data_IF_464248659122
#
_entry.id   IF_464248659122
#
_cell.length_a   1.000
_cell.length_b   1.000
_cell.length_c   1.000
_cell.angle_alpha   90.00
_cell.angle_beta   90.00
_cell.angle_gamma   90.00
#
_symmetry.space_group_name_H-M   'P 1'
#
loop_
_entity.id
_entity.type
_entity.pdbx_description
1 polymer ?
#
# COMPACT_ATOMS: atom_id res chain seq x y z
N UNK A 1 7.57 13.19 -13.26
CA UNK A 1 6.68 13.16 -11.86
C UNK A 1 5.41 13.32 -12.59
N UNK A 2 4.46 12.82 -11.33
CA UNK A 2 3.11 12.48 -11.31
C UNK A 2 2.80 13.78 -11.02
N UNK A 3 1.76 14.15 -12.25
CA UNK A 3 1.53 15.97 -12.07
C UNK A 3 0.66 16.79 -10.86
N UNK A 4 -0.24 15.74 -10.09
CA UNK A 4 -1.32 15.31 -9.11
C UNK A 4 -1.28 14.59 -8.12
N UNK A 5 -0.41 14.36 -7.53
CA UNK A 5 -0.42 13.38 -6.69
C UNK A 5 -1.01 13.83 -5.20
N UNK A 6 -2.22 13.27 -5.29
CA UNK A 6 -3.70 13.39 -4.15
C UNK A 6 -3.19 12.58 -3.24
N UNK A 7 -2.47 13.11 -2.12
CA UNK A 7 -2.12 12.80 -0.78
C UNK A 7 -3.63 12.40 0.67
N UNK A 8 -4.28 11.91 -0.55
CA UNK A 8 -5.89 12.07 0.40
C UNK A 8 -5.77 10.36 1.03
N UNK A 9 -4.62 9.83 1.42
CA UNK A 9 -4.33 8.84 1.75
C UNK A 9 -3.88 8.69 3.72
N UNK A 10 -3.46 10.42 3.92
CA UNK A 10 -2.79 10.86 4.90
C UNK A 10 -3.99 11.68 5.19
N UNK A 11 -4.71 11.34 6.88
CA UNK A 11 -5.36 11.47 7.55
C UNK A 11 -5.17 13.50 7.94
N UNK A 12 -5.44 13.78 8.95
CA UNK A 12 -5.13 14.65 9.74
C UNK A 12 -3.56 15.39 10.00
N UNK A 13 -2.64 14.68 9.33
CA UNK A 13 -1.33 14.73 9.55
C UNK A 13 -0.28 15.50 8.45
N UNK A 14 -1.31 16.09 7.30
CA UNK A 14 -0.74 15.93 6.20
C UNK A 14 -1.82 17.35 5.76
N UNK A 15 -1.11 18.34 5.91
CA UNK A 15 -2.51 19.85 5.43
C UNK A 15 -1.93 20.15 4.44
N UNK A 16 -0.35 20.60 4.17
CA UNK A 16 0.05 20.88 3.37
C UNK A 16 1.57 20.03 2.57
N UNK A 17 2.05 20.30 1.38
CA UNK A 17 2.89 19.60 0.27
C UNK A 17 3.74 20.69 -0.14
N UNK A 18 5.02 20.41 0.76
CA UNK A 18 6.01 21.83 -0.28
C UNK A 18 7.20 20.69 -0.37
N UNK A 19 7.32 21.10 -1.79
CA UNK A 19 8.64 20.36 -2.36
C UNK A 19 9.77 21.56 -1.84
N UNK A 20 10.94 20.66 -1.10
CA UNK A 20 12.05 21.46 -0.29
C UNK A 20 13.10 20.79 -0.84
N UNK A 21 14.80 21.33 -1.12
CA UNK A 21 15.89 20.59 -1.05
C UNK A 21 15.93 20.05 0.09
N UNK A 22 16.94 19.15 0.03
CA UNK A 22 17.68 18.61 1.66
C UNK A 22 19.05 18.50 1.05
N UNK A 23 20.11 19.25 1.10
CA UNK A 23 21.34 19.38 0.73
C UNK A 23 22.47 19.02 1.67
N UNK A 24 22.74 17.84 0.77
CA UNK A 24 23.61 16.77 2.10
C UNK A 24 23.00 15.82 2.99
N UNK A 25 21.50 15.58 2.54
CA UNK A 25 20.59 14.58 2.90
C UNK A 25 20.98 12.87 2.31
N UNK A 26 21.19 11.88 3.32
CA UNK A 26 21.51 10.96 3.28
C UNK A 26 20.75 9.74 3.40
N UNK A 27 20.63 8.74 3.28
CA UNK A 27 19.80 7.46 3.84
C UNK A 27 20.70 6.13 3.09
N UNK A 28 21.23 5.41 4.32
CA UNK A 28 22.00 4.65 3.96
C UNK A 28 21.26 3.26 4.69
N UNK A 29 21.01 2.21 4.36
CA UNK A 29 20.55 0.80 5.39
C UNK A 29 21.44 -0.03 4.88
N UNK A 30 22.23 -0.66 6.01
CA UNK A 30 23.13 -1.74 6.16
C UNK A 30 22.97 -3.01 6.71
N UNK A 31 23.51 -3.68 6.75
CA UNK A 31 23.27 -5.38 7.52
C UNK A 31 23.40 -5.17 8.99
N UNK A 32 23.93 -4.09 9.35
CA UNK A 32 24.02 -3.27 10.81
C UNK A 32 23.15 -2.09 11.04
N UNK A 33 22.14 -1.99 10.33
CA UNK A 33 21.27 -0.82 10.56
C UNK A 33 21.17 0.44 9.88
N UNK A 34 20.28 1.22 10.28
CA UNK A 34 20.54 2.52 9.74
C UNK A 34 21.52 3.78 9.59
N UNK A 35 21.86 4.81 8.71
CA UNK A 35 22.61 5.93 8.79
C UNK A 35 21.56 6.90 7.87
N UNK A 36 21.29 7.68 8.53
CA UNK A 36 20.15 9.25 7.61
C UNK A 36 20.61 10.26 8.73
N UNK A 37 20.67 11.44 7.66
CA UNK A 37 20.92 12.16 7.70
C UNK A 37 20.28 13.74 6.80
N UNK A 38 19.22 14.30 7.19
CA UNK A 38 18.64 15.38 6.70
C UNK A 38 18.39 16.55 7.55
N UNK A 39 18.16 17.75 6.74
CA UNK A 39 17.90 18.93 6.96
C UNK A 39 16.79 19.69 6.14
N UNK A 40 16.06 20.39 6.69
CA UNK A 40 15.33 21.17 5.61
C UNK A 40 14.63 22.29 6.29
N UNK A 41 14.51 23.53 6.11
CA UNK A 41 13.43 24.54 6.88
C UNK A 41 11.99 24.22 6.48
N UNK A 42 11.17 23.82 7.94
CA UNK A 42 9.83 23.94 7.14
C UNK A 42 8.57 24.97 6.65
N UNK A 43 7.67 24.81 6.42
CA UNK A 43 6.89 26.16 5.98
C UNK A 43 6.25 27.20 6.71
N UNK A 44 7.07 27.19 8.03
CA UNK A 44 6.46 28.33 9.32
C UNK A 44 8.37 28.83 9.52
N UNK A 45 9.25 28.62 8.68
CA UNK A 45 10.53 28.87 8.55
C UNK A 45 11.40 28.63 9.79
N UNK A 46 11.07 26.88 10.42
CA UNK A 46 11.77 26.39 11.54
C UNK A 46 12.57 25.56 10.76
N UNK A 47 14.36 26.03 11.72
CA UNK A 47 15.07 24.52 10.98
C UNK A 47 14.65 23.12 11.45
N UNK A 48 14.67 22.33 10.90
CA UNK A 48 14.51 20.81 11.07
C UNK A 48 16.20 20.00 10.96
N UNK A 49 16.40 19.64 11.78
CA UNK A 49 17.76 18.65 11.68
C UNK A 49 17.01 16.95 12.20
N UNK A 50 17.48 15.93 11.29
CA UNK A 50 18.02 14.39 12.21
C UNK A 50 18.84 13.90 11.59
N UNK A 51 19.47 13.56 12.60
CA UNK A 51 20.69 12.34 12.41
C UNK A 51 20.31 11.15 12.87
N UNK A 52 20.42 10.10 12.68
CA UNK A 52 20.75 8.88 13.34
C UNK A 52 21.92 7.88 12.61
N UNK A 53 22.48 7.36 13.77
CA UNK A 53 23.74 6.48 13.53
C UNK A 53 23.95 5.54 13.94
N UNK A 54 23.33 4.00 13.53
CA UNK A 54 23.52 3.20 14.20
C UNK A 54 25.02 2.00 14.07
N UNK A 55 25.45 2.13 15.24
CA UNK A 55 27.08 1.84 15.34
C UNK A 55 27.62 0.30 16.04
N UNK A 56 26.07 -0.46 15.69
CA UNK A 56 26.16 -2.03 16.88
C UNK A 56 26.28 -2.59 15.62
N UNK A 57 27.50 -3.75 16.05
CA UNK A 57 28.13 -4.73 15.13
C UNK A 57 27.41 -5.65 15.10
N UNK A 58 26.29 -5.89 15.49
CA UNK A 58 25.07 -7.41 15.06
C UNK A 58 24.37 -7.14 14.23
N UNK A 59 24.33 -8.30 13.23
CA UNK A 59 23.25 -8.15 11.88
C UNK A 59 22.01 -7.28 13.02
N UNK A 60 21.24 -6.55 11.64
CA UNK A 60 19.60 -6.37 11.79
C UNK A 60 19.00 -7.76 11.34
N UNK A 61 17.76 -8.02 11.77
CA UNK A 61 17.02 -8.75 11.14
C UNK A 61 15.42 -8.08 10.62
N UNK A 62 15.75 -7.96 9.25
CA UNK A 62 14.55 -6.81 9.02
C UNK A 62 13.36 -8.01 8.30
N UNK A 63 12.23 -7.65 8.51
CA UNK A 63 11.02 -8.16 8.04
C UNK A 63 10.17 -7.43 6.76
N UNK A 64 9.13 -8.32 6.02
CA UNK A 64 8.57 -7.42 5.16
C UNK A 64 7.19 -7.49 5.86
N UNK A 65 7.06 -5.77 5.41
CA UNK A 65 5.37 -5.35 6.48
C UNK A 65 5.01 -5.03 5.12
N UNK A 66 3.50 -5.32 4.99
CA UNK A 66 2.58 -4.36 4.64
C UNK A 66 2.11 -2.51 5.44
N UNK A 67 2.34 -1.96 4.98
CA UNK A 67 2.46 -0.63 5.82
C UNK A 67 1.23 -0.35 6.19
N UNK A 68 0.70 -0.03 7.45
CA UNK A 68 -0.94 0.70 7.09
C UNK A 68 -1.29 2.07 6.92
N UNK A 69 -0.43 2.25 6.36
CA UNK A 69 -0.82 3.88 5.32
C UNK A 69 -1.95 4.28 5.24
N UNK A 70 -2.93 3.44 4.85
CA UNK A 70 -4.34 3.56 4.42
C UNK A 70 -5.30 3.38 5.57
N UNK A 71 -4.75 2.60 7.27
CA UNK A 71 -5.63 3.18 8.40
C UNK A 71 -6.13 4.36 8.96
N UNK A 72 -5.46 5.45 9.02
CA UNK A 72 -6.03 6.27 9.16
C UNK A 72 -6.91 7.35 7.81
N UNK A 73 -6.59 7.62 6.37
CA UNK A 73 -7.39 7.93 5.33
C UNK A 73 -8.73 7.80 5.92
N UNK A 74 -9.43 9.20 5.01
CA UNK A 74 -11.32 9.35 5.65
C UNK A 74 -11.61 9.59 4.59
N UNK A 75 -10.94 9.86 3.22
CA UNK A 75 -11.26 9.90 1.83
C UNK A 75 -10.24 9.09 1.16
N UNK A 76 -10.77 8.05 1.08
CA UNK A 76 -9.57 7.58 0.06
C UNK A 76 -9.80 7.11 -1.43
N UNK A 77 -8.87 7.69 -1.92
CA UNK A 77 -9.01 6.92 -3.57
C UNK A 77 -8.65 5.86 -3.82
N UNK A 78 -7.69 5.33 -3.41
CA UNK A 78 -7.26 3.83 -3.56
C UNK A 78 -7.19 2.62 -2.48
N UNK A 79 -6.79 1.40 -2.57
CA UNK A 79 -6.26 0.89 -1.36
C UNK A 79 -4.71 0.66 -1.71
N UNK A 80 -3.94 1.12 -1.18
CA UNK A 80 -2.62 1.16 -0.91
C UNK A 80 -2.08 -0.03 -0.70
N UNK A 81 -1.57 -0.80 -1.77
CA UNK A 81 -0.30 -2.12 -1.19
C UNK A 81 0.80 -1.58 -1.17
N UNK A 82 0.80 -1.10 0.07
CA UNK A 82 2.21 -0.63 0.47
C UNK A 82 3.05 -1.67 0.98
N UNK A 83 4.18 -1.75 0.58
CA UNK A 83 4.82 -3.35 0.75
C UNK A 83 6.80 -2.49 1.77
N UNK A 84 6.90 -2.51 2.72
CA UNK A 84 8.69 -2.11 2.76
C UNK A 84 8.96 -3.62 3.51
N UNK A 85 9.78 -3.85 2.42
CA UNK A 85 10.68 -5.32 2.36
C UNK A 85 11.72 -4.64 2.91
N UNK A 86 12.77 -5.47 3.94
CA UNK A 86 13.51 -5.23 4.59
C UNK A 86 13.18 -4.03 6.06
N UNK A 87 12.64 -4.06 6.12
CA UNK A 87 11.61 -3.16 6.97
C UNK A 87 12.42 -3.37 8.80
N UNK A 88 12.69 -2.34 9.37
CA UNK A 88 13.39 -2.57 10.55
C UNK A 88 12.90 -1.59 11.23
N UNK A 89 13.42 -1.29 12.48
CA UNK A 89 13.54 -0.61 13.48
C UNK A 89 14.79 0.03 14.25
N UNK A 90 14.45 1.35 14.32
CA UNK A 90 16.34 1.87 14.98
C UNK A 90 16.36 1.22 16.12
N UNK A 91 17.49 0.72 16.46
CA UNK A 91 18.28 0.18 17.72
C UNK A 91 18.28 1.22 18.79
N UNK A 92 18.10 0.92 20.26
CA UNK A 92 18.84 1.90 20.93
C UNK A 92 20.26 1.64 21.11
N UNK A 93 20.03 0.01 21.14
CA UNK A 93 22.24 0.46 21.90
C UNK A 93 23.15 0.55 20.97
N UNK A 94 23.83 1.28 21.29
CA UNK A 94 25.19 2.37 20.46
C UNK A 94 24.68 2.24 19.13
N UNK A 95 23.43 3.25 19.48
CA UNK A 95 22.99 4.49 18.36
C UNK A 95 23.03 5.80 19.04
N UNK A 96 23.35 6.73 18.03
CA UNK A 96 23.28 7.99 18.10
C UNK A 96 22.26 8.54 17.32
N UNK A 97 21.39 9.91 17.92
CA UNK A 97 20.03 9.86 17.61
C UNK A 97 20.36 11.33 17.86
N UNK A 98 19.82 12.21 16.53
CA UNK A 98 19.83 13.91 17.10
C UNK A 98 18.56 14.11 16.17
N UNK A 99 17.56 14.92 16.64
CA UNK A 99 16.62 15.59 16.35
C UNK A 99 16.05 16.57 16.98
N UNK A 100 16.31 17.76 15.86
CA UNK A 100 16.37 18.55 16.74
C UNK A 100 14.89 20.07 15.57
N UNK A 101 14.40 20.80 16.03
CA UNK A 101 13.23 21.71 15.99
C UNK A 101 13.33 22.50 16.06
N UNK A 102 14.41 24.12 15.30
CA UNK A 102 14.23 25.23 15.85
C UNK A 102 15.41 25.06 17.19
N UNK A 103 16.33 24.62 17.14
CA UNK A 103 17.27 24.33 18.07
C UNK A 103 16.72 23.38 19.26
N UNK A 104 15.40 23.01 19.17
CA UNK A 104 15.20 22.29 20.49
C UNK A 104 15.02 20.72 19.95
N UNK A 105 16.00 20.41 20.84
CA UNK A 105 15.99 18.39 21.12
C UNK A 105 14.73 17.64 21.20
N UNK A 106 14.90 17.28 20.48
CA UNK A 106 13.47 16.10 20.57
C UNK A 106 14.15 14.79 20.93
N UNK A 107 13.63 13.79 21.97
CA UNK A 107 13.44 12.52 22.26
C UNK A 107 12.69 11.47 21.81
N UNK A 108 13.23 10.59 21.19
CA UNK A 108 12.87 9.66 20.40
C UNK A 108 11.57 8.90 21.14
N UNK A 109 10.01 8.80 20.96
CA UNK A 109 9.77 7.29 21.31
C UNK A 109 10.30 5.79 21.31
N UNK A 110 10.00 5.24 22.34
CA UNK A 110 10.22 4.12 22.41
C UNK A 110 9.51 3.08 22.38
N UNK A 111 9.94 1.77 22.16
CA UNK A 111 8.90 0.52 21.76
C UNK A 111 8.79 -0.40 23.09
N UNK A 112 7.86 -0.76 23.51
CA UNK A 112 7.99 -0.99 25.02
C UNK A 112 8.35 -2.06 25.09
N UNK A 113 8.52 -3.33 24.06
CA UNK A 113 9.08 -4.24 23.91
C UNK A 113 10.42 -4.55 23.12
N UNK A 114 10.72 -5.61 23.37
CA UNK A 114 12.54 -5.17 22.70
C UNK A 114 11.89 -6.20 21.42
N UNK A 115 13.07 -6.36 20.44
CA UNK A 115 12.77 -6.80 18.89
C UNK A 115 13.62 -7.43 18.43
N UNK A 116 13.55 -8.96 18.46
CA UNK A 116 14.80 -9.66 17.83
C UNK A 116 15.95 -9.58 19.03
N UNK A 117 15.77 -9.58 20.43
CA UNK A 117 16.49 -9.32 21.88
C UNK A 117 16.67 -7.91 21.34
N UNK A 118 16.57 -6.68 20.89
CA UNK A 118 17.05 -5.33 20.83
C UNK A 118 16.24 -4.52 21.55
N UNK A 119 16.13 -3.84 22.44
CA UNK A 119 15.50 -2.09 22.35
C UNK A 119 15.50 -1.32 21.55
N UNK A 120 14.59 -1.18 20.84
CA UNK A 120 14.04 -0.08 19.52
C UNK A 120 13.28 0.99 20.21
N UNK A 121 14.05 2.21 18.92
CA UNK A 121 13.02 3.18 19.23
C UNK A 121 11.75 2.99 18.30
N UNK A 122 10.68 3.82 18.42
CA UNK A 122 9.54 3.68 17.66
C UNK A 122 10.15 4.56 15.92
N UNK A 123 11.26 4.48 15.67
CA UNK A 123 11.17 4.48 14.70
C UNK A 123 11.74 3.64 13.64
N UNK A 124 11.28 3.84 12.29
CA UNK A 124 11.03 2.37 11.34
C UNK A 124 11.78 3.16 9.71
N UNK A 125 12.09 1.84 9.00
CA UNK A 125 13.05 2.40 8.20
C UNK A 125 13.01 1.17 6.91
N UNK A 126 12.96 1.26 5.95
CA UNK A 126 13.20 0.55 4.93
C UNK A 126 14.07 1.45 3.80
N UNK A 127 14.74 0.84 2.77
CA UNK A 127 15.39 1.31 1.66
C UNK A 127 14.86 0.75 0.24
N UNK A 128 13.84 -0.49 0.48
CA UNK A 128 13.13 -1.47 -0.25
C UNK A 128 11.84 -1.40 -0.24
N UNK A 129 11.11 -0.64 -0.95
CA UNK A 129 9.76 -0.10 -0.65
C UNK A 129 8.72 -0.75 -2.05
N UNK A 130 7.90 -1.06 -2.00
CA UNK A 130 7.21 -1.25 -3.11
C UNK A 130 5.58 -0.56 -2.76
N UNK A 131 4.99 0.07 -3.96
CA UNK A 131 3.72 0.80 -3.62
C UNK A 131 2.69 0.24 -4.91
N UNK A 132 1.73 -0.12 -4.14
CA UNK A 132 0.66 -0.36 -6.00
C UNK A 132 -0.88 0.45 -5.45
N UNK A 133 -1.41 1.13 -6.38
CA UNK A 133 -2.27 2.09 -5.91
C UNK A 133 -3.54 0.74 -6.42
N UNK A 134 -3.95 -0.03 -5.87
CA UNK A 134 -5.23 -0.94 -6.52
C UNK A 134 -6.29 -0.53 -6.44
N UNK A 135 -7.04 -0.17 -7.69
CA UNK A 135 -8.31 0.08 -8.18
C UNK A 135 -8.21 1.46 -7.68
N UNK A 136 -7.49 2.28 -8.40
CA UNK A 136 -7.58 4.02 -8.38
C UNK A 136 -9.09 4.48 -8.74
N UNK A 137 -9.66 5.66 -7.81
CA UNK A 137 -10.69 6.18 -8.10
C UNK A 137 -10.80 7.11 -9.51
N UNK A 138 -11.82 6.66 -10.04
CA UNK A 138 -11.82 7.22 -11.28
C UNK A 138 -13.20 7.56 -11.98
N UNK A 139 -13.41 8.85 -12.61
CA UNK A 139 -14.68 9.25 -13.41
C UNK A 139 -14.50 9.50 -15.17
N UNK A 140 -14.96 9.00 -15.93
CA UNK A 140 -14.36 8.60 -17.59
C UNK A 140 -14.57 7.70 -17.65
N UNK A 141 -14.50 7.75 -19.45
CA UNK A 141 -14.87 6.80 -20.13
C UNK A 141 -13.71 5.55 -20.07
N UNK A 142 -14.18 4.43 -20.25
CA UNK A 142 -13.66 3.30 -19.99
C UNK A 142 -12.99 3.11 -21.33
N UNK A 143 -11.65 2.18 -21.79
CA UNK A 143 -11.11 2.29 -22.71
C UNK A 143 -10.35 0.34 -22.14
N UNK A 144 -10.47 -0.51 -23.78
CA UNK A 144 -10.84 -1.80 -23.57
C UNK A 144 -9.53 -1.56 -23.05
N UNK A 145 -8.30 -2.91 -22.46
CA UNK A 145 -6.82 -2.83 -22.32
C UNK A 145 -6.66 -3.51 -23.86
N UNK A 146 -5.66 -2.71 -24.07
CA UNK A 146 -4.53 -2.99 -25.49
C UNK A 146 -2.97 -3.33 -24.67
N UNK A 147 -2.80 -4.34 -25.41
CA UNK A 147 -0.77 -4.32 -25.30
C UNK A 147 -0.19 -3.07 -25.73
N UNK A 148 -0.61 -1.72 -25.76
CA UNK A 148 -0.02 -0.98 -25.81
C UNK A 148 -0.20 0.13 -24.24
N UNK A 149 -0.83 -0.70 -23.58
CA UNK A 149 -1.17 0.08 -22.21
C UNK A 149 -0.21 0.25 -21.18
N UNK A 150 0.13 0.89 -19.76
CA UNK A 150 1.38 1.18 -19.61
C UNK A 150 2.47 0.23 -18.87
N UNK A 151 3.51 -0.01 -19.12
CA UNK A 151 4.81 -0.25 -18.92
C UNK A 151 4.62 -0.95 -17.70
N UNK A 152 4.42 -2.48 -17.79
CA UNK A 152 4.84 -3.47 -16.03
C UNK A 152 3.31 -3.32 -15.75
N UNK A 153 2.07 -3.64 -16.33
CA UNK A 153 0.95 -4.09 -15.93
C UNK A 153 0.51 -5.33 -17.10
N UNK A 154 0.38 -6.13 -16.57
CA UNK A 154 0.13 -7.38 -16.85
C UNK A 154 -1.62 -8.08 -16.96
N UNK A 155 -2.37 -8.79 -17.84
CA UNK A 155 -3.30 -9.42 -17.53
C UNK A 155 -2.88 -10.75 -18.01
N UNK A 156 -4.04 -11.56 -17.37
CA UNK A 156 -4.00 -13.09 -18.13
C UNK A 156 -5.42 -13.48 -17.96
N UNK A 157 -6.25 -13.64 -19.11
CA UNK A 157 -7.18 -14.03 -19.50
C UNK A 157 -7.32 -15.00 -19.24
N UNK A 158 -8.79 -15.73 -19.19
CA UNK A 158 -8.96 -17.47 -19.19
C UNK A 158 -9.06 -17.73 -20.75
N UNK A 159 -9.59 -19.31 -21.19
CA UNK A 159 -9.60 -19.40 -22.33
C UNK A 159 -11.09 -18.70 -22.61
N UNK A 160 -11.24 -18.92 -24.38
CA UNK A 160 -12.28 -17.97 -24.82
C UNK A 160 -13.22 -17.81 -23.71
N UNK A 161 -13.71 -16.84 -23.64
CA UNK A 161 -14.61 -16.63 -22.73
C UNK A 161 -14.75 -15.94 -21.72
N UNK A 162 -13.78 -16.77 -20.68
CA UNK A 162 -13.51 -17.12 -18.99
C UNK A 162 -13.41 -15.83 -18.12
N UNK A 163 -13.33 -14.97 -18.83
CA UNK A 163 -13.12 -13.38 -17.92
C UNK A 163 -11.27 -13.43 -17.47
N UNK A 164 -11.07 -12.41 -16.86
CA UNK A 164 -9.95 -11.69 -16.30
C UNK A 164 -9.49 -12.66 -14.97
N UNK A 165 -8.63 -13.56 -15.32
CA UNK A 165 -7.92 -14.55 -14.50
C UNK A 165 -7.26 -14.00 -13.15
N UNK A 166 -6.41 -12.96 -13.76
CA UNK A 166 -5.37 -12.23 -12.79
C UNK A 166 -4.55 -10.81 -13.30
N UNK A 167 -4.49 -10.06 -12.78
CA UNK A 167 -3.80 -8.93 -13.17
C UNK A 167 -2.85 -8.58 -12.64
N UNK A 168 -1.23 -8.33 -12.91
CA UNK A 168 -0.29 -8.18 -12.48
C UNK A 168 -0.10 -6.81 -12.68
N UNK A 169 1.00 -6.17 -11.60
CA UNK A 169 1.86 -5.17 -11.94
C UNK A 169 3.30 -5.53 -11.57
N UNK A 170 4.58 -5.00 -12.01
CA UNK A 170 5.81 -4.74 -11.61
C UNK A 170 6.32 -3.56 -11.84
N UNK A 171 7.46 -3.72 -11.03
CA UNK A 171 9.03 -2.57 -11.23
C UNK A 171 9.84 -2.83 -10.67
N UNK A 172 10.83 -2.99 -11.55
CA UNK A 172 12.16 -4.27 -11.24
C UNK A 172 12.09 -5.33 -10.85
N UNK A 173 12.62 -5.61 -9.41
CA UNK A 173 12.24 -7.00 -9.12
C UNK A 173 11.59 -6.88 -7.85
N UNK A 174 10.49 -6.09 -8.33
CA UNK A 174 9.00 -6.36 -7.13
C UNK A 174 7.89 -6.31 -7.92
N UNK A 175 6.99 -7.16 -8.64
CA UNK A 175 5.87 -7.64 -9.10
C UNK A 175 4.23 -8.05 -7.61
N UNK A 176 3.38 -7.43 -8.11
CA UNK A 176 2.03 -8.18 -7.63
C UNK A 176 1.62 -9.10 -8.68
N UNK A 177 0.27 -9.53 -8.00
CA UNK A 177 -0.52 -10.38 -9.33
C UNK A 177 -1.90 -9.75 -8.24
N UNK A 178 -2.98 -10.10 -8.99
CA UNK A 178 -4.40 -9.89 -8.44
C UNK A 178 -5.12 -11.01 -8.85
N UNK A 179 -5.06 -12.29 -7.93
CA UNK A 179 -6.15 -13.42 -9.07
C UNK A 179 -7.34 -13.30 -8.08
N UNK A 180 -8.08 -13.75 -9.56
CA UNK A 180 -9.87 -13.92 -9.33
C UNK A 180 -10.21 -15.50 -9.33
N UNK A 181 -11.11 -15.69 -8.22
CA UNK A 181 -11.60 -17.16 -7.94
C UNK A 181 -13.39 -16.93 -7.97
N UNK A 182 -14.45 -17.43 -9.08
CA UNK A 182 -13.99 -17.26 -10.16
C UNK A 182 -13.34 -16.34 -11.25
N UNK A 183 -12.69 -16.08 -12.65
CA UNK A 183 -12.31 -14.74 -12.91
C UNK A 183 -13.36 -14.12 -13.43
N UNK A 184 -12.83 -12.52 -13.16
CA UNK A 184 -13.32 -11.44 -13.07
C UNK A 184 -14.13 -10.91 -14.65
N UNK A 185 -15.56 -11.14 -14.63
CA UNK A 185 -16.24 -11.33 -16.31
C UNK A 185 -15.95 -10.23 -17.02
N UNK A 186 -16.11 -10.42 -18.24
CA UNK A 186 -16.23 -9.64 -18.96
C UNK A 186 -17.35 -8.72 -19.04
N UNK A 187 -17.40 -7.33 -18.58
CA UNK A 187 -18.36 -6.61 -18.11
C UNK A 187 -19.31 -6.38 -19.99
N UNK A 188 -19.13 -6.15 -20.64
CA UNK A 188 -19.33 -5.83 -21.74
C UNK A 188 -21.03 -7.08 -22.20
N UNK A 189 -20.35 -8.24 -21.87
CA UNK A 189 -20.90 -9.52 -22.26
C UNK A 189 -22.01 -9.99 -20.97
N UNK A 190 -21.78 -9.67 -20.22
CA UNK A 190 -22.79 -9.63 -19.07
C UNK A 190 -24.43 -9.86 -19.34
N UNK A 191 -24.70 -11.07 -18.76
CA UNK A 191 -26.38 -10.77 -19.41
C UNK A 191 -27.12 -9.86 -19.10
N UNK A 192 -28.45 -9.24 -19.05
CA UNK A 192 -28.96 -8.05 -18.18
C UNK A 192 -29.55 -9.45 -17.00
N UNK A 193 -29.90 -8.34 -16.10
CA UNK A 193 -30.55 -9.26 -14.36
C UNK A 193 -29.28 -10.19 -14.39
N UNK A 194 -28.32 -10.42 -14.43
CA UNK A 194 -27.56 -11.01 -13.94
C UNK A 194 -26.30 -10.45 -13.29
N UNK A 195 -26.31 -11.26 -11.75
CA UNK A 195 -25.23 -11.01 -10.77
C UNK A 195 -24.36 -12.12 -10.76
N UNK A 196 -23.02 -11.83 -10.08
CA UNK A 196 -21.51 -12.87 -9.93
C UNK A 196 -20.94 -12.10 -9.01
N UNK A 197 -20.51 -13.24 -8.33
CA UNK A 197 -19.74 -13.33 -6.96
C UNK A 197 -18.75 -13.98 -7.05
N UNK A 198 -17.65 -13.41 -6.47
CA UNK A 198 -16.37 -14.65 -6.23
C UNK A 198 -15.40 -13.81 -5.17
N UNK A 199 -14.43 -14.00 -5.15
CA UNK A 199 -12.82 -13.95 -4.60
C UNK A 199 -11.84 -13.33 -5.20
N UNK A 200 -11.00 -12.40 -4.61
CA UNK A 200 -9.69 -11.98 -5.18
C UNK A 200 -8.72 -12.21 -4.15
N UNK A 201 -7.50 -12.36 -4.62
CA UNK A 201 -6.22 -12.64 -3.30
C UNK A 201 -5.25 -11.52 -4.45
N UNK A 202 -4.75 -10.79 -3.11
CA UNK A 202 -3.68 -9.94 -3.99
C UNK A 202 -2.03 -10.14 -3.61
N UNK A 203 -0.99 -10.78 -3.93
CA UNK A 203 0.08 -11.92 -3.62
C UNK A 203 1.19 -11.00 -4.29
N UNK A 204 2.54 -10.78 -3.57
CA UNK A 204 3.57 -10.36 -4.37
C UNK A 204 4.04 -12.06 -5.01
N UNK A 205 5.41 -11.28 -5.50
CA UNK A 205 6.38 -12.10 -5.78
C UNK A 205 7.23 -12.90 -5.06
N UNK A 206 7.56 -12.29 -3.48
CA UNK A 206 7.83 -13.13 -2.23
C UNK A 206 6.49 -13.15 -1.33
N UNK A 207 7.02 -14.60 -1.21
CA UNK A 207 5.82 -15.46 0.52
C UNK A 207 6.02 -14.91 1.05
N UNK A 208 6.58 -14.42 1.64
CA UNK A 208 7.03 -14.13 3.06
C UNK A 208 6.22 -12.72 3.12
N UNK A 209 6.17 -12.21 2.17
CA UNK A 209 5.30 -10.57 2.47
C UNK A 209 3.72 -10.83 2.48
N UNK A 210 2.93 -12.11 2.72
CA UNK A 210 1.57 -12.73 2.89
C UNK A 210 0.78 -12.13 2.00
N UNK A 211 -0.55 -11.81 1.96
CA UNK A 211 -1.58 -11.84 1.05
C UNK A 211 -2.28 -10.49 1.61
N UNK A 212 -3.12 -10.46 0.48
CA UNK A 212 -4.63 -9.73 1.00
C UNK A 212 -5.65 -10.81 -0.17
N UNK A 213 -6.87 -10.92 1.03
CA UNK A 213 -7.64 -11.43 0.56
C UNK A 213 -9.27 -10.75 0.73
N UNK A 214 -10.31 -10.96 -0.52
CA UNK A 214 -10.99 -10.32 -0.50
C UNK A 214 -12.43 -10.80 -1.34
N UNK A 215 -13.63 -10.39 -1.50
CA UNK A 215 -14.19 -10.78 -2.10
C UNK A 215 -14.89 -9.46 -3.43
N UNK A 216 -15.64 -9.83 -4.46
CA UNK A 216 -16.20 -8.90 -5.68
C UNK A 216 -17.35 -9.73 -5.73
N UNK A 217 -18.19 -8.09 -6.17
CA UNK A 217 -19.48 -8.73 -6.78
C UNK A 217 -19.61 -7.65 -7.79
N UNK A 218 -20.39 -8.47 -9.10
CA UNK A 218 -20.86 -7.53 -10.36
C UNK A 218 -22.29 -7.67 -10.82
N UNK A 219 -23.10 -6.93 -10.59
CA UNK A 219 -24.59 -7.32 -10.94
C UNK A 219 -24.27 -6.09 -12.82
N UNK A 220 -25.82 -6.47 -13.20
CA UNK A 220 -26.06 -6.12 -14.27
C UNK A 220 -27.49 -5.53 -14.25
N UNK A 221 -28.11 -3.92 -14.31
CA UNK A 221 -29.76 -4.06 -14.58
C UNK A 221 -29.40 -3.00 -15.98
N UNK A 222 -29.96 -3.40 -16.96
CA UNK A 222 -30.33 -2.80 -18.06
C UNK A 222 -28.84 -2.48 -18.81
N UNK A 223 -28.79 -1.12 -18.58
CA UNK A 223 -27.33 -0.84 -19.51
C UNK A 223 -26.61 -0.23 -18.46
N UNK A 224 -26.79 -0.42 -16.83
CA UNK A 224 -25.95 -0.17 -15.94
C UNK A 224 -25.36 -1.44 -14.69
N UNK A 225 -24.14 -1.68 -15.13
CA UNK A 225 -23.08 -2.46 -14.36
C UNK A 225 -22.96 -1.86 -12.96
N UNK A 226 -22.73 -2.61 -11.77
CA UNK A 226 -22.42 -2.06 -10.31
C UNK A 226 -21.11 -3.03 -10.19
N UNK A 227 -20.25 -2.82 -9.72
CA UNK A 227 -18.82 -3.31 -9.39
C UNK A 227 -18.66 -3.56 -8.10
N UNK A 228 -18.65 -4.39 -6.77
CA UNK A 228 -17.98 -3.87 -5.88
C UNK A 228 -17.33 -4.56 -5.27
N UNK A 229 -16.00 -3.89 -4.67
CA UNK A 229 -14.90 -5.12 -4.11
C UNK A 229 -14.71 -4.32 -2.87
N UNK A 230 -14.42 -5.39 -2.09
CA UNK A 230 -13.91 -5.98 -0.30
C UNK A 230 -13.04 -6.22 -0.04
N UNK A 231 -11.76 -5.97 0.75
CA UNK A 231 -11.07 -7.09 1.03
C UNK A 231 -11.06 -7.17 2.89
N UNK A 232 -11.92 -8.22 2.51
CA UNK A 232 -13.02 -8.80 3.69
C UNK A 232 -11.77 -9.52 4.70
N UNK A 233 -10.78 -10.25 4.21
CA UNK A 233 -10.04 -10.84 4.94
C UNK A 233 -9.00 -10.48 5.58
N UNK A 234 -8.38 -8.34 5.12
CA UNK A 234 -7.63 -8.34 5.04
C UNK A 234 -6.29 -8.75 4.83
N UNK A 235 -5.17 -8.44 5.86
CA UNK A 235 -3.41 -9.01 5.34
C UNK A 235 -3.54 -9.92 5.97
N UNK A 236 -3.23 -10.95 5.64
CA UNK A 236 -3.13 -12.58 5.87
C UNK A 236 -0.99 -12.30 5.93
N UNK A 237 -0.36 -11.79 7.31
CA UNK A 237 1.11 -11.92 7.17
C UNK A 237 1.77 -13.18 7.22
N UNK A 238 2.63 -13.69 6.52
CA UNK A 238 3.52 -14.62 6.63
C UNK A 238 4.91 -14.69 7.56
N UNK A 239 4.55 -14.57 8.84
CA UNK A 239 6.00 -14.33 9.29
C UNK A 239 6.49 -15.85 9.98
N UNK A 240 7.77 -15.64 9.56
CA UNK A 240 9.13 -16.92 9.74
C UNK A 240 9.45 -16.72 11.25
N UNK A 241 9.47 -15.64 12.40
CA UNK A 241 9.76 -15.62 13.46
C UNK A 241 8.05 -16.08 14.30
N UNK A 242 8.43 -16.35 15.38
CA UNK A 242 7.52 -16.59 16.34
C UNK A 242 7.37 -15.14 16.92
N UNK A 243 8.10 -14.04 16.89
CA UNK A 243 7.95 -12.55 17.50
C UNK A 243 6.83 -12.09 16.62
N UNK A 244 7.21 -12.23 15.38
CA UNK A 244 6.50 -11.02 14.21
C UNK A 244 5.16 -12.18 13.97
N UNK A 245 4.58 -13.87 14.54
CA UNK A 245 3.54 -14.10 14.73
C UNK A 245 2.85 -13.36 15.82
N UNK A 246 3.79 -13.35 17.32
CA UNK A 246 2.99 -12.54 18.18
C UNK A 246 2.48 -10.80 17.92
N UNK A 247 3.66 -10.29 17.36
CA UNK A 247 3.34 -8.86 16.69
C UNK A 247 2.14 -8.73 16.01
N UNK A 248 1.77 -9.26 14.87
CA UNK A 248 0.94 -9.49 13.95
C UNK A 248 -0.73 -10.22 14.54
N UNK A 249 -0.47 -10.73 15.90
CA UNK A 249 -1.72 -11.47 16.37
C UNK A 249 -1.58 -10.32 17.36
N UNK A 250 -1.29 -9.72 18.06
CA UNK A 250 -1.75 -8.65 19.10
C UNK A 250 -2.02 -7.43 18.57
N UNK A 251 -1.57 -6.83 17.62
CA UNK A 251 -1.83 -5.54 17.36
C UNK A 251 -2.43 -5.23 15.52
N UNK A 252 -3.65 -5.68 15.62
CA UNK A 252 -4.61 -6.31 14.71
C UNK A 252 -4.55 -5.13 13.93
N UNK A 253 -4.92 -4.01 14.31
CA UNK A 253 -3.93 -2.86 13.13
C UNK A 253 -3.51 -3.11 11.62
N UNK A 254 -2.52 -4.13 11.85
CA UNK A 254 -1.87 -4.66 10.91
C UNK A 254 -2.39 -5.36 9.99
N UNK A 255 -3.23 -6.13 10.38
CA UNK A 255 -3.82 -6.99 9.44
C UNK A 255 -5.33 -6.78 9.23
N UNK A 256 -6.41 -5.61 9.76
CA UNK A 256 -8.09 -5.96 10.13
C UNK A 256 -7.70 -4.19 9.14
N UNK A 257 -6.66 -3.06 8.79
CA UNK A 257 -6.75 -2.35 8.37
C UNK A 257 -7.72 -2.38 6.96
N UNK A 258 -7.21 -3.00 5.86
CA UNK A 258 -7.57 -3.13 4.75
C UNK A 258 -9.30 -3.36 4.74
N UNK A 259 -9.81 -4.51 5.52
CA UNK A 259 -11.04 -5.09 5.67
C UNK A 259 -11.87 -3.33 6.08
N UNK A 260 -11.80 -2.38 6.65
CA UNK A 260 -12.11 -1.16 6.58
C UNK A 260 -13.00 -0.57 5.04
N UNK A 261 -11.80 -1.04 3.93
CA UNK A 261 -12.13 -0.21 2.84
C UNK A 261 -12.97 -1.06 1.93
N UNK A 262 -13.67 -0.15 1.10
CA UNK A 262 -15.07 -0.92 0.29
C UNK A 262 -14.81 0.10 -1.08
N UNK A 263 -14.60 -0.44 -2.45
CA UNK A 263 -14.61 -0.24 -3.56
C UNK A 263 -15.75 -0.15 -4.37
N UNK A 264 -16.69 0.70 -5.14
CA UNK A 264 -17.78 0.41 -5.48
C UNK A 264 -17.57 1.57 -7.19
N UNK A 265 -17.86 1.10 -8.16
CA UNK A 265 -18.02 1.48 -9.60
C UNK A 265 -19.59 1.24 -10.34
N UNK A 266 -19.54 2.10 -10.75
CA UNK A 266 -21.12 2.26 -11.87
C UNK A 266 -20.16 2.60 -12.77
N UNK A 267 -20.50 1.40 -13.82
CA UNK A 267 -20.47 1.54 -15.49
C UNK A 267 -22.12 2.24 -16.55
N UNK A 268 -21.54 2.82 -17.01
CA UNK A 268 -22.89 2.79 -17.82
C UNK A 268 -22.41 2.09 -19.62
N UNK A 269 -23.04 1.03 -19.71
CA UNK A 269 -23.15 0.64 -21.28
C UNK A 269 -23.95 2.04 -22.31
N UNK A 270 -23.20 2.54 -23.08
CA UNK A 270 -24.16 3.57 -23.60
C UNK A 270 -24.35 2.38 -24.85
N UNK A 271 -25.57 3.26 -25.64
CA UNK A 271 -25.99 2.53 -27.33
C UNK A 271 -24.88 3.04 -28.36
N UNK A 272 -23.87 2.56 -28.11
CA UNK A 272 -22.98 3.21 -29.63
C UNK A 272 -21.59 3.99 -29.06
N UNK A 273 -21.71 4.61 -27.35
CA UNK A 273 -20.80 5.12 -27.23
C UNK A 273 -19.87 4.29 -25.99
N UNK A 274 -18.64 4.40 -25.69
CA UNK A 274 -17.50 3.94 -24.85
C UNK A 274 -18.03 4.45 -23.47
N UNK A 275 -18.33 2.86 -22.92
CA UNK A 275 -18.66 2.74 -21.72
C UNK A 275 -17.92 4.13 -21.12
N UNK A 276 -18.88 4.26 -19.72
CA UNK A 276 -18.43 5.26 -18.95
C UNK A 276 -18.70 4.93 -17.16
N UNK A 277 -17.03 5.00 -16.86
CA UNK A 277 -17.30 4.46 -15.28
C UNK A 277 -17.36 5.75 -14.52
N UNK A 278 -17.78 5.63 -13.09
CA UNK A 278 -17.79 6.09 -12.30
C UNK A 278 -17.30 5.35 -10.88
N UNK A 279 -15.92 5.44 -10.36
CA UNK A 279 -15.43 4.50 -8.95
C UNK A 279 -14.95 5.38 -7.77
N UNK A 280 -15.19 5.08 -6.98
CA UNK A 280 -14.37 5.28 -5.73
C UNK A 280 -14.23 4.55 -4.40
N UNK A 281 -13.46 4.75 -3.54
CA UNK A 281 -13.55 4.24 -2.30
C UNK A 281 -14.05 4.39 -1.10
N UNK A 282 -14.61 4.40 0.03
CA UNK A 282 -15.30 4.22 1.29
C UNK A 282 -14.63 3.41 2.17
N UNK A 283 -14.75 3.63 3.45
CA UNK A 283 -14.80 3.07 4.41
C UNK A 283 -15.74 3.33 5.58
N UNK A 284 -15.82 1.90 6.03
CA UNK A 284 -16.24 1.80 7.42
C UNK A 284 -15.56 2.34 8.37
N UNK A 285 -16.51 3.18 9.51
CA UNK A 285 -15.94 3.13 10.67
C UNK A 285 -15.95 2.14 11.68
#
# INVERSE_FOLDING_TARGET
>A
MPKDDDFNVAAKGLADLIIHPMPGAFFHVSEKGVDVSFAFTDKTGRDVEVKIVEKNPRPTRPFTLLAPVGSSSENPTFLPVYLMNSFDFVRRSLTEVKISINGRFHKPDIFPFPLNGSRIYFMRYSNDTFLVNWCPAYTGPLKPYSSDNPEGITINNGERGDGIKSVGAERGQHSISVNFIPPFPEITDLQDKTALEGQFIIKTNKEASGKISGTYHVSREGDEIQIKMHPSGGWEPKPDTLFLKFLFRAVRLFRDWPKTYHWGANIKLGSGDTPFMESRWSRAK
#
